data_IF_969666704725
#
_entry.id   IF_969666704725
#
_cell.length_a   1.000
_cell.length_b   1.000
_cell.length_c   1.000
_cell.angle_alpha   90.00
_cell.angle_beta   90.00
_cell.angle_gamma   90.00
#
_symmetry.space_group_name_H-M   'P 1'
#
loop_
_entity.id
_entity.type
_entity.pdbx_description
1 polymer ?
#
# COMPACT_ATOMS: atom_id res chain seq x y z
N UNK A 1 5.36 -3.61 -23.34
CA UNK A 1 3.70 -3.17 -23.17
C UNK A 1 3.57 -4.48 -22.20
N UNK A 2 2.12 -4.13 -21.36
CA UNK A 2 1.30 -4.31 -20.28
C UNK A 2 1.46 -5.52 -19.85
N UNK A 3 1.17 -6.75 -21.05
CA UNK A 3 1.24 -8.27 -21.39
C UNK A 3 2.51 -8.70 -21.02
N UNK A 4 3.78 -8.18 -21.27
CA UNK A 4 4.84 -8.74 -20.88
C UNK A 4 4.87 -8.44 -18.84
N UNK A 5 4.62 -7.60 -18.25
CA UNK A 5 4.81 -6.95 -17.50
C UNK A 5 3.63 -8.63 -16.49
N UNK A 6 2.32 -8.81 -17.41
CA UNK A 6 1.53 -9.84 -16.57
C UNK A 6 2.00 -11.26 -16.89
N UNK A 7 2.47 -11.23 -17.81
CA UNK A 7 3.18 -12.62 -17.89
C UNK A 7 4.34 -13.14 -17.24
N UNK A 8 5.27 -11.92 -16.84
CA UNK A 8 6.41 -12.44 -15.81
C UNK A 8 5.92 -12.39 -14.63
N UNK A 9 4.90 -11.89 -14.56
CA UNK A 9 4.34 -11.51 -12.64
C UNK A 9 3.42 -12.89 -12.21
N UNK A 10 3.10 -13.49 -13.50
CA UNK A 10 2.13 -14.61 -13.09
C UNK A 10 3.42 -15.99 -12.93
N UNK A 11 4.42 -15.63 -14.07
CA UNK A 11 5.29 -16.94 -14.09
C UNK A 11 6.31 -16.91 -13.13
N UNK A 12 5.84 -15.46 -11.92
CA UNK A 12 7.27 -15.71 -10.71
C UNK A 12 5.63 -15.45 -9.89
N UNK A 13 4.94 -15.83 -9.77
CA UNK A 13 3.78 -15.53 -8.49
C UNK A 13 3.80 -14.46 -7.84
N UNK A 14 4.19 -13.17 -8.52
CA UNK A 14 4.25 -12.03 -8.17
C UNK A 14 3.39 -10.74 -8.55
N UNK A 15 3.31 -9.75 -7.99
CA UNK A 15 2.47 -8.55 -7.96
C UNK A 15 2.91 -7.94 -8.93
N UNK A 16 1.68 -7.36 -10.32
CA UNK A 16 2.35 -6.46 -11.42
C UNK A 16 2.29 -4.97 -10.71
N UNK A 17 2.99 -4.27 -11.27
CA UNK A 17 2.74 -2.60 -10.72
C UNK A 17 2.27 -2.22 -12.37
N UNK A 18 0.66 -1.67 -12.52
CA UNK A 18 0.44 -1.57 -13.75
C UNK A 18 -0.36 0.18 -13.81
N UNK A 19 0.33 0.76 -14.70
CA UNK A 19 -0.08 1.69 -14.76
C UNK A 19 -1.00 2.48 -15.36
N UNK A 20 -1.60 1.63 -16.54
CA UNK A 20 -2.96 2.15 -17.15
C UNK A 20 -4.03 1.79 -16.34
N UNK A 21 -5.28 1.86 -16.75
CA UNK A 21 -6.68 1.56 -16.55
C UNK A 21 -7.49 0.39 -16.88
N UNK A 22 -7.34 0.47 -18.09
CA UNK A 22 -7.42 -0.65 -19.41
C UNK A 22 -6.84 -1.59 -19.36
N UNK A 23 -5.28 -1.48 -18.60
CA UNK A 23 -4.64 -2.77 -18.56
C UNK A 23 -4.80 -3.36 -16.46
N UNK A 24 -5.22 -2.46 -16.24
CA UNK A 24 -5.84 -3.17 -14.46
C UNK A 24 -7.10 -4.09 -14.97
N UNK A 25 -7.87 -3.17 -15.74
CA UNK A 25 -9.51 -4.50 -15.90
C UNK A 25 -8.95 -5.83 -16.66
N UNK A 26 -8.28 -5.89 -17.43
CA UNK A 26 -7.21 -6.98 -18.08
C UNK A 26 -6.54 -7.81 -17.31
N UNK A 27 -6.07 -7.32 -16.03
CA UNK A 27 -5.03 -8.17 -14.86
C UNK A 27 -6.44 -8.93 -14.10
N UNK A 28 -7.38 -8.09 -13.94
CA UNK A 28 -8.31 -8.50 -12.93
C UNK A 28 -9.40 -10.09 -13.74
N UNK A 29 -9.40 -9.52 -15.25
CA UNK A 29 -9.84 -10.39 -15.94
C UNK A 29 -9.23 -11.58 -15.82
N UNK A 30 -7.95 -11.67 -15.91
CA UNK A 30 -6.85 -12.79 -15.42
C UNK A 30 -6.46 -13.36 -14.55
N UNK A 31 -7.39 -12.70 -13.43
CA UNK A 31 -6.76 -12.79 -11.90
C UNK A 31 -5.01 -12.94 -11.36
N UNK A 32 -5.01 -11.83 -11.94
CA UNK A 32 -3.10 -11.66 -12.26
C UNK A 32 -3.37 -10.21 -10.65
N UNK A 33 -2.92 -10.60 -9.54
CA UNK A 33 -2.31 -9.63 -7.97
C UNK A 33 -2.11 -8.38 -9.01
N UNK A 34 -2.68 -7.26 -9.47
CA UNK A 34 -2.05 -6.25 -9.19
C UNK A 34 -2.46 -4.52 -8.75
N UNK A 35 -1.46 -3.78 -8.58
CA UNK A 35 -1.63 -2.73 -8.27
C UNK A 35 -1.43 -1.66 -8.69
N UNK A 36 -1.51 -0.38 -8.68
CA UNK A 36 -1.19 0.78 -9.21
C UNK A 36 -0.11 1.45 -8.07
N UNK A 37 0.49 2.74 -8.73
CA UNK A 37 1.75 3.55 -8.01
C UNK A 37 1.22 3.63 -6.58
N UNK A 38 0.02 3.34 -6.56
CA UNK A 38 -0.51 4.14 -4.75
C UNK A 38 -0.02 2.98 -3.92
N UNK A 39 -0.10 1.58 -4.43
CA UNK A 39 0.09 0.51 -3.54
C UNK A 39 1.69 0.53 -2.96
N UNK A 40 2.83 0.70 -3.64
CA UNK A 40 4.28 1.33 -3.32
C UNK A 40 4.03 1.83 -2.33
N UNK A 41 3.28 3.36 -2.08
CA UNK A 41 3.34 3.77 -0.85
C UNK A 41 2.75 3.05 0.81
N UNK A 42 2.01 2.69 -0.02
CA UNK A 42 1.38 1.73 1.37
C UNK A 42 2.19 0.39 1.81
N UNK A 43 3.24 0.17 0.62
CA UNK A 43 4.03 -0.97 1.09
C UNK A 43 5.03 -0.52 2.27
N UNK A 44 5.60 0.24 1.44
CA UNK A 44 7.01 1.42 2.12
C UNK A 44 6.54 1.90 3.78
N UNK A 45 4.79 2.58 3.74
CA UNK A 45 4.45 2.82 4.95
C UNK A 45 3.94 1.59 5.73
N UNK A 46 3.78 0.71 5.24
CA UNK A 46 3.46 -0.97 6.52
C UNK A 46 5.07 -1.77 6.47
N UNK A 47 5.92 -1.38 5.88
CA UNK A 47 7.54 -1.47 5.76
C UNK A 47 8.32 -0.40 6.62
N UNK A 48 7.44 0.27 7.24
CA UNK A 48 7.91 1.62 8.24
C UNK A 48 9.38 2.49 7.68
N UNK A 49 9.43 2.19 6.18
CA UNK A 49 10.27 2.97 5.34
C UNK A 49 9.84 4.45 5.23
N UNK A 50 8.69 4.83 5.60
CA UNK A 50 8.13 6.20 5.47
C UNK A 50 7.02 6.37 6.33
N UNK A 51 6.78 7.71 6.71
CA UNK A 51 5.94 7.86 7.77
C UNK A 51 4.52 8.21 7.55
N UNK A 52 3.19 8.41 7.72
CA UNK A 52 2.36 8.79 7.75
C UNK A 52 2.20 10.54 6.45
N UNK A 53 2.79 10.81 7.32
CA UNK A 53 3.13 12.36 6.58
C UNK A 53 4.12 12.49 5.29
N UNK A 54 5.03 11.41 5.15
CA UNK A 54 5.72 11.39 3.77
C UNK A 54 4.93 10.61 2.84
N UNK A 55 3.88 9.82 3.22
CA UNK A 55 3.35 9.12 2.65
C UNK A 55 1.90 9.88 1.97
N UNK A 56 1.40 11.10 2.82
CA UNK A 56 0.82 12.42 2.17
C UNK A 56 1.52 13.49 1.27
N UNK A 57 2.56 13.69 1.82
CA UNK A 57 3.45 14.51 1.33
C UNK A 57 3.49 13.91 -0.39
N UNK A 58 4.03 12.49 -0.04
CA UNK A 58 4.41 11.61 -1.71
C UNK A 58 3.44 11.64 -2.65
N UNK A 59 2.25 11.56 -1.92
CA UNK A 59 1.30 11.50 -2.79
C UNK A 59 0.45 12.90 -3.30
N UNK A 60 0.74 14.14 -2.48
CA UNK A 60 0.28 15.29 -3.07
C UNK A 60 1.44 15.52 -4.23
N UNK A 61 2.82 15.08 -4.13
CA UNK A 61 3.80 15.55 -4.88
C UNK A 61 3.49 14.55 -6.20
N UNK A 62 3.23 13.09 -6.31
CA UNK A 62 3.32 12.57 -7.70
C UNK A 62 1.67 12.97 -8.31
N UNK A 63 0.81 13.41 -7.71
CA UNK A 63 -0.71 14.08 -8.07
C UNK A 63 -0.21 15.43 -9.14
N UNK A 64 0.76 16.48 -8.25
CA UNK A 64 1.12 17.21 -9.01
C UNK A 64 1.79 17.56 -9.86
N UNK A 65 2.65 16.20 -9.86
CA UNK A 65 3.71 15.66 -11.37
C UNK A 65 2.60 15.14 -12.48
N UNK A 66 1.65 14.53 -12.50
CA UNK A 66 0.28 14.40 -13.54
C UNK A 66 -0.22 13.20 -12.94
N UNK A 67 0.32 12.05 -11.77
CA UNK A 67 -0.66 11.03 -11.59
C UNK A 67 -1.79 11.62 -11.70
N UNK A 68 -3.04 10.98 -12.35
CA UNK A 68 -4.27 10.49 -12.29
C UNK A 68 -4.66 10.70 -11.21
N UNK A 69 -5.39 10.94 -10.35
CA UNK A 69 -6.27 11.02 -9.24
C UNK A 69 -7.24 11.49 -9.12
N UNK A 70 -8.51 10.80 -9.45
CA UNK A 70 -9.94 11.55 -9.38
C UNK A 70 -10.17 11.85 -7.58
N UNK A 71 -11.31 13.15 -7.46
CA UNK A 71 -11.12 13.16 -5.84
C UNK A 71 -11.93 11.89 -5.27
N UNK A 72 -12.54 11.26 -5.62
CA UNK A 72 -13.02 10.14 -5.17
C UNK A 72 -11.64 9.38 -4.63
N UNK A 73 -10.85 9.04 -5.58
CA UNK A 73 -9.85 7.90 -5.41
C UNK A 73 -9.51 8.63 -4.47
N UNK A 74 -8.94 9.89 -4.40
CA UNK A 74 -7.95 10.51 -3.36
C UNK A 74 -8.54 10.25 -2.21
N UNK A 75 -9.72 10.57 -1.37
CA UNK A 75 -10.61 10.61 -0.56
C UNK A 75 -10.33 8.82 0.18
N UNK A 76 -10.36 7.55 -0.96
CA UNK A 76 -10.51 6.56 -0.91
C UNK A 76 -9.03 6.37 -0.17
N UNK A 77 -8.34 6.74 -0.73
CA UNK A 77 -6.65 6.68 -0.56
C UNK A 77 -6.49 6.88 1.28
N UNK A 78 -6.90 8.72 1.39
CA UNK A 78 -6.61 8.51 2.54
C UNK A 78 -8.13 8.06 3.94
N UNK A 79 -8.70 7.77 3.40
CA UNK A 79 -9.99 6.82 4.33
C UNK A 79 -8.69 5.43 4.84
N UNK A 80 -8.22 4.93 3.75
CA UNK A 80 -7.45 3.58 3.98
C UNK A 80 -6.18 3.65 4.75
N UNK A 81 -5.61 5.00 4.65
CA UNK A 81 -4.68 5.18 5.44
C UNK A 81 -4.75 5.22 6.69
N UNK A 82 -6.03 6.17 7.28
CA UNK A 82 -6.60 6.56 8.28
C UNK A 82 -6.91 4.93 9.04
N UNK A 83 -7.45 4.35 8.55
CA UNK A 83 -8.29 2.89 9.18
C UNK A 83 -6.80 1.69 9.11
N UNK A 84 -6.07 2.16 8.36
CA UNK A 84 -4.31 0.90 8.18
C UNK A 84 -3.73 1.24 9.56
N UNK A 85 -4.19 2.99 9.53
CA UNK A 85 -3.22 3.22 11.18
C UNK A 85 -3.96 2.05 12.58
N UNK A 86 -5.50 2.36 12.53
CA UNK A 86 -6.17 2.27 13.17
C UNK A 86 -5.81 0.62 13.86
N UNK A 87 -5.59 0.04 12.24
CA UNK A 87 -5.08 -1.95 12.37
C UNK A 87 -3.34 -1.81 13.61
N UNK A 88 -2.28 -1.10 12.64
CA UNK A 88 -1.14 -0.80 12.93
C UNK A 88 -1.16 -0.59 14.60
N UNK A 89 -1.89 0.45 15.08
CA UNK A 89 -1.66 0.52 16.71
C UNK A 89 -2.08 -0.82 17.25
N UNK A 90 -3.34 -1.09 17.16
CA UNK A 90 -3.98 -2.24 17.76
C UNK A 90 -2.65 -3.34 17.64
N UNK A 91 -2.10 -3.93 16.79
CA UNK A 91 -1.57 -4.67 16.74
C UNK A 91 -0.07 -4.61 17.25
N UNK A 92 0.49 -3.38 17.23
CA UNK A 92 1.38 -2.94 17.69
C UNK A 92 1.42 -2.72 19.32
N UNK A 93 0.08 -2.13 19.92
CA UNK A 93 -0.40 -2.80 21.15
C UNK A 93 -0.78 -3.89 21.88
N UNK A 94 -1.14 -4.58 21.05
CA UNK A 94 -0.82 -6.32 21.57
C UNK A 94 0.08 -6.63 21.58
N UNK A 95 1.50 -6.45 20.49
CA UNK A 95 2.67 -6.89 20.93
C UNK A 95 3.46 -5.97 22.05
N UNK A 96 3.01 -4.67 22.48
CA UNK A 96 3.90 -4.49 23.67
C UNK A 96 2.99 -5.02 24.72
N UNK A 97 1.31 -5.51 24.71
CA UNK A 97 1.01 -6.24 26.11
C UNK A 97 1.38 -7.59 26.03
N UNK A 98 1.58 -8.12 24.97
CA UNK A 98 2.25 -9.56 24.96
C UNK A 98 3.89 -9.94 25.58
N UNK A 99 4.48 -8.49 25.38
CA UNK A 99 5.81 -8.07 25.73
C UNK A 99 6.29 -7.83 27.64
N UNK A 100 4.70 -7.24 27.81
CA UNK A 100 4.32 -6.37 29.33
C UNK A 100 5.01 -7.42 30.41
N UNK A 101 4.69 -8.54 30.16
CA UNK A 101 4.92 -9.51 31.60
C UNK A 101 6.32 -9.69 31.32
N UNK A 102 7.11 -9.52 30.21
CA UNK A 102 8.76 -10.00 30.12
C UNK A 102 9.35 -8.61 31.05
N UNK A 103 8.52 -7.33 31.08
CA UNK A 103 9.48 -6.62 31.18
C UNK A 103 9.26 -6.28 32.83
N UNK A 104 8.70 -6.45 33.55
CA UNK A 104 7.99 -6.76 34.52
C UNK A 104 8.72 -7.40 35.68
N UNK A 105 10.06 -8.47 34.97
CA UNK A 105 10.20 -9.36 35.66
C UNK A 105 12.21 -8.82 36.05
N UNK A 106 12.28 -7.64 35.44
CA UNK A 106 13.39 -6.52 35.59
C UNK A 106 13.58 -5.72 36.70
N UNK A 107 12.59 -5.33 37.25
CA UNK A 107 13.30 -4.81 38.87
C UNK A 107 12.60 -5.75 40.22
#
# INVERSE_FOLDING_TARGET
MDAEVLSLAKELNAIALIDDEESRAMADLEKIPNHGTIYLLFRFLNEAIITKKEFIDKLNEIIKEGWRCSTELYIIIINALDSFWEIFILDHHLILKSYLPYLLFYN
#
